data_IF_189868720391
#
_entry.id   IF_189868720391
#
_cell.length_a   1.000
_cell.length_b   1.000
_cell.length_c   1.000
_cell.angle_alpha   90.00
_cell.angle_beta   90.00
_cell.angle_gamma   90.00
#
_symmetry.space_group_name_H-M   'P 1'
#
loop_
_entity.id
_entity.type
_entity.pdbx_description
1 polymer ?
#
# COMPACT_ATOMS: atom_id res chain seq x y z
N UNK A 1 -29.92 3.99 -10.05
CA UNK A 1 -30.77 5.01 -9.39
C UNK A 1 -31.37 3.54 -8.55
N UNK A 2 -32.05 4.00 -7.56
CA UNK A 2 -32.79 3.13 -6.80
C UNK A 2 -33.99 4.55 -6.44
N UNK A 3 -35.19 4.35 -6.89
CA UNK A 3 -36.03 4.96 -6.80
C UNK A 3 -36.77 5.20 -5.69
N UNK A 4 -36.54 4.16 -4.70
CA UNK A 4 -37.05 3.92 -3.68
C UNK A 4 -35.96 4.04 -2.51
N UNK A 5 -34.98 4.98 -2.47
CA UNK A 5 -33.93 5.50 -1.87
C UNK A 5 -34.29 6.16 -0.51
N UNK A 6 -34.71 6.22 0.21
CA UNK A 6 -34.91 7.27 1.38
C UNK A 6 -35.00 8.15 1.76
N UNK A 7 -33.50 8.32 1.64
CA UNK A 7 -32.47 9.73 2.01
C UNK A 7 -32.65 10.65 0.71
N UNK A 8 -32.77 11.90 1.40
CA UNK A 8 -32.72 13.06 0.21
C UNK A 8 -31.82 14.00 0.58
N UNK A 9 -31.20 14.66 -0.38
CA UNK A 9 -31.96 14.15 -2.23
C UNK A 9 -31.49 13.23 -2.68
N UNK A 10 -32.20 12.77 -3.77
CA UNK A 10 -32.08 11.41 -4.64
C UNK A 10 -30.30 11.22 -5.19
N UNK A 11 -29.83 10.33 -5.33
CA UNK A 11 -28.84 9.93 -6.34
C UNK A 11 -29.07 10.48 -7.40
N UNK A 12 -27.30 11.15 -7.74
CA UNK A 12 -27.35 12.87 -8.64
C UNK A 12 -26.62 11.72 -10.05
N UNK A 13 -26.89 10.11 -10.16
CA UNK A 13 -26.07 9.42 -11.43
C UNK A 13 -27.26 8.29 -11.21
N UNK A 14 -27.34 7.99 -12.64
CA UNK A 14 -28.72 7.19 -12.88
C UNK A 14 -28.27 5.58 -13.24
N UNK A 15 -26.72 5.46 -13.19
CA UNK A 15 -25.78 4.43 -13.43
C UNK A 15 -24.85 4.71 -12.87
N UNK A 16 -23.73 3.44 -12.25
CA UNK A 16 -22.46 3.57 -11.94
C UNK A 16 -21.68 1.81 -12.94
N UNK A 17 -20.87 2.07 -13.38
CA UNK A 17 -20.23 1.10 -13.92
C UNK A 17 -19.15 0.81 -13.87
N UNK A 18 -18.85 -0.70 -12.87
CA UNK A 18 -17.58 -0.77 -12.59
C UNK A 18 -16.84 -1.61 -13.39
N UNK A 19 -15.73 -1.39 -13.99
CA UNK A 19 -15.16 -1.88 -15.17
C UNK A 19 -14.23 -3.13 -14.35
N UNK A 20 -13.68 -4.29 -14.59
CA UNK A 20 -13.02 -5.07 -13.85
C UNK A 20 -12.91 -6.26 -14.42
N UNK A 21 -11.66 -7.31 -14.62
CA UNK A 21 -10.30 -6.63 -14.31
C UNK A 21 -9.36 -6.07 -14.98
N UNK A 22 -9.03 -4.68 -14.73
CA UNK A 22 -8.02 -4.04 -16.02
C UNK A 22 -6.57 -3.95 -15.04
N UNK A 23 -5.96 -3.75 -15.89
CA UNK A 23 -4.23 -3.20 -15.41
C UNK A 23 -3.91 -2.55 -15.03
N UNK A 24 -3.25 -1.92 -14.40
CA UNK A 24 -2.66 -0.74 -13.66
C UNK A 24 -2.86 0.41 -15.13
N UNK A 25 -2.33 0.11 -15.83
CA UNK A 25 -2.13 0.65 -17.27
C UNK A 25 -3.48 0.84 -18.15
N UNK A 26 -3.96 -0.08 -18.39
CA UNK A 26 -5.33 0.48 -19.23
C UNK A 26 -6.32 0.83 -18.07
N UNK A 27 -6.23 0.84 -16.87
CA UNK A 27 -7.03 2.12 -15.90
C UNK A 27 -6.63 3.50 -16.61
N UNK A 28 -5.26 4.00 -16.46
CA UNK A 28 -4.45 5.07 -16.86
C UNK A 28 -5.08 5.58 -18.18
N UNK A 29 -5.23 4.95 -18.86
CA UNK A 29 -5.35 5.09 -20.02
C UNK A 29 -6.83 5.02 -20.10
N UNK A 30 -7.15 4.37 -19.77
CA UNK A 30 -8.89 4.65 -19.49
C UNK A 30 -9.42 6.44 -18.98
N UNK A 31 -9.11 6.56 -17.79
CA UNK A 31 -8.82 8.09 -17.41
C UNK A 31 -8.67 9.15 -18.10
N UNK A 32 -7.56 8.64 -19.23
CA UNK A 32 -6.58 9.30 -20.22
C UNK A 32 -7.97 10.33 -21.39
N UNK A 33 -8.41 9.34 -21.94
CA UNK A 33 -9.10 9.32 -23.19
C UNK A 33 -10.45 9.45 -22.50
N UNK A 34 -10.99 9.59 -21.08
CA UNK A 34 -12.32 9.81 -20.62
C UNK A 34 -13.32 8.45 -21.10
N UNK A 35 -12.80 7.12 -21.12
CA UNK A 35 -13.60 6.14 -20.87
C UNK A 35 -14.22 5.67 -19.07
N UNK A 36 -13.21 6.37 -18.23
CA UNK A 36 -13.11 5.93 -16.88
C UNK A 36 -13.62 7.48 -16.43
N UNK A 37 -14.55 7.65 -15.63
CA UNK A 37 -15.11 8.74 -14.96
C UNK A 37 -13.58 8.91 -13.62
N UNK A 38 -13.41 7.80 -12.88
CA UNK A 38 -12.94 7.67 -11.86
C UNK A 38 -11.84 6.45 -12.06
N UNK A 39 -10.73 6.73 -11.80
CA UNK A 39 -9.53 5.37 -11.40
C UNK A 39 -9.17 5.01 -9.92
N UNK A 40 -8.93 4.24 -9.70
CA UNK A 40 -8.01 4.07 -8.60
C UNK A 40 -6.90 3.14 -8.77
N UNK A 41 -6.07 2.68 -7.54
CA UNK A 41 -5.04 1.66 -8.43
C UNK A 41 -4.13 2.26 -9.64
N UNK A 42 -3.83 3.45 -9.41
CA UNK A 42 -3.21 4.02 -10.61
C UNK A 42 -1.70 3.60 -9.69
N UNK A 43 -0.84 3.61 -11.16
CA UNK A 43 0.57 3.26 -10.75
C UNK A 43 1.80 4.95 -10.24
N UNK A 44 2.51 4.80 -9.35
CA UNK A 44 2.70 6.39 -9.33
C UNK A 44 3.33 7.00 -10.50
N UNK A 45 4.20 6.47 -11.21
CA UNK A 45 4.33 7.39 -11.99
C UNK A 45 3.27 7.62 -12.88
N UNK A 46 2.10 6.94 -13.09
CA UNK A 46 1.26 7.58 -14.05
C UNK A 46 0.10 8.56 -13.65
N UNK A 47 0.03 8.31 -11.95
CA UNK A 47 -0.82 9.36 -11.30
C UNK A 47 0.05 10.91 -11.43
N UNK A 48 1.36 10.54 -11.45
CA UNK A 48 2.25 11.78 -11.49
C UNK A 48 1.92 12.46 -13.15
N UNK A 49 1.97 11.39 -14.03
CA UNK A 49 1.54 11.78 -15.25
C UNK A 49 0.40 12.55 -15.57
N UNK A 50 -0.58 11.95 -15.23
CA UNK A 50 -1.96 12.44 -14.78
C UNK A 50 -2.08 13.61 -14.70
N UNK A 51 -1.47 14.23 -13.32
CA UNK A 51 -1.27 14.97 -12.73
C UNK A 51 -0.92 16.29 -13.17
N UNK A 52 0.48 16.07 -14.27
CA UNK A 52 0.59 17.06 -15.37
C UNK A 52 -0.14 17.57 -15.95
N UNK A 53 -1.37 16.85 -15.99
CA UNK A 53 -2.67 17.25 -17.05
C UNK A 53 -3.53 18.49 -16.37
N UNK A 54 -4.00 19.73 -16.32
CA UNK A 54 -4.71 20.07 -15.81
C UNK A 54 -6.28 19.87 -15.58
N UNK A 55 -6.40 18.94 -16.52
CA UNK A 55 -7.87 18.35 -16.58
C UNK A 55 -8.01 17.27 -14.87
N UNK A 56 -7.11 16.91 -14.72
CA UNK A 56 -7.33 15.95 -13.35
C UNK A 56 -6.85 16.78 -11.85
N UNK A 57 -6.30 17.49 -12.01
CA UNK A 57 -5.40 18.41 -10.64
C UNK A 57 -6.54 18.35 -9.65
N UNK A 58 -7.56 19.02 -10.23
CA UNK A 58 -8.93 19.28 -8.64
C UNK A 58 -9.55 17.92 -8.40
N UNK A 59 -9.55 16.93 -8.92
CA UNK A 59 -10.02 16.02 -9.08
C UNK A 59 -9.17 14.69 -7.86
N UNK A 60 -8.15 15.29 -7.70
CA UNK A 60 -7.34 14.18 -6.74
C UNK A 60 -7.73 13.81 -5.07
N UNK A 61 -8.44 12.76 -4.87
CA UNK A 61 -8.69 13.09 -3.38
C UNK A 61 -7.73 11.60 -2.77
N UNK A 62 -6.43 12.30 -2.08
CA UNK A 62 -5.88 11.43 -1.61
C UNK A 62 -6.61 10.99 0.16
N UNK A 63 -6.53 10.06 0.32
CA UNK A 63 -7.09 9.13 1.65
C UNK A 63 -5.81 8.33 2.21
N UNK A 64 -5.80 8.36 3.68
CA UNK A 64 -4.78 7.76 4.22
C UNK A 64 -5.81 6.14 4.36
N UNK A 65 -5.10 5.28 3.68
CA UNK A 65 -5.38 3.48 3.58
C UNK A 65 -5.29 3.14 5.09
N UNK A 66 -6.10 2.50 5.61
CA UNK A 66 -6.16 1.88 7.40
C UNK A 66 -5.64 0.54 6.29
N UNK A 67 -4.47 0.00 5.36
CA UNK A 67 -3.72 -1.04 5.56
C UNK A 67 -2.39 -0.75 6.49
N UNK A 68 -1.96 -2.08 6.44
CA UNK A 68 0.06 -2.41 6.52
C UNK A 68 0.07 -3.37 5.62
N UNK A 69 1.41 -3.20 5.16
CA UNK A 69 1.88 -4.39 4.35
C UNK A 69 2.88 -4.88 5.04
N UNK A 70 3.06 -6.64 4.80
CA UNK A 70 3.66 -7.35 5.76
C UNK A 70 4.25 -8.63 4.98
N UNK A 71 5.13 -9.47 5.47
CA UNK A 71 6.06 -10.53 4.41
C UNK A 71 5.52 -11.31 6.06
N UNK A 72 5.20 -12.43 5.99
CA UNK A 72 5.35 -13.66 6.63
C UNK A 72 6.05 -14.73 6.74
N UNK A 73 6.20 -15.23 7.81
CA UNK A 73 7.08 -16.53 8.02
C UNK A 73 6.40 -17.79 8.18
N UNK A 74 6.47 -18.77 7.18
CA UNK A 74 5.06 -19.92 7.71
C UNK A 74 6.08 -20.22 8.26
N UNK A 75 5.88 -20.94 9.58
CA UNK A 75 6.41 -21.30 10.81
C UNK A 75 6.35 -22.99 10.64
N UNK A 76 5.50 -23.39 9.32
CA UNK A 76 5.85 -24.87 9.55
C UNK A 76 6.93 -25.38 8.97
N UNK A 77 7.50 -24.77 8.30
CA UNK A 77 8.48 -24.77 7.27
C UNK A 77 9.92 -24.90 8.27
N UNK A 78 11.07 -25.67 7.53
CA UNK A 78 12.62 -25.48 8.17
C UNK A 78 13.05 -24.16 8.83
N UNK A 79 12.99 -23.29 7.63
CA UNK A 79 13.43 -21.90 7.44
C UNK A 79 12.27 -20.94 7.95
N UNK A 80 11.34 -21.26 8.40
CA UNK A 80 10.49 -20.34 9.05
C UNK A 80 9.57 -20.65 10.46
N UNK A 81 10.73 -21.88 10.88
CA UNK A 81 10.40 -22.59 12.57
C UNK A 81 11.18 -21.53 13.48
N UNK A 82 13.03 -21.48 12.97
CA UNK A 82 13.43 -20.50 13.12
C UNK A 82 13.65 -19.78 13.94
N UNK A 83 12.93 -19.00 15.21
CA UNK A 83 12.49 -17.89 15.46
C UNK A 83 14.33 -16.72 15.23
N UNK A 84 15.21 -17.28 15.45
CA UNK A 84 16.90 -16.50 15.29
C UNK A 84 16.65 -15.96 13.89
N UNK A 85 16.32 -17.06 13.00
CA UNK A 85 16.41 -16.91 11.34
C UNK A 85 14.91 -15.48 11.02
N UNK A 86 14.11 -15.79 11.86
CA UNK A 86 13.34 -15.05 11.41
C UNK A 86 13.74 -13.53 12.21
N UNK A 87 13.92 -13.18 13.24
CA UNK A 87 14.57 -12.78 13.43
C UNK A 87 15.72 -11.60 12.77
N UNK A 88 17.13 -12.47 12.16
CA UNK A 88 17.52 -11.82 11.85
C UNK A 88 17.49 -11.49 10.25
N UNK A 89 16.59 -11.99 9.20
CA UNK A 89 15.67 -11.87 8.41
C UNK A 89 15.44 -10.40 8.60
N UNK A 90 14.39 -10.63 9.51
CA UNK A 90 13.70 -8.69 9.49
C UNK A 90 14.20 -7.94 10.16
N UNK A 91 15.18 -7.97 10.95
CA UNK A 91 16.18 -6.76 11.40
C UNK A 91 17.00 -6.53 10.34
N UNK A 92 17.37 -7.28 9.16
CA UNK A 92 18.24 -7.02 8.13
C UNK A 92 17.50 -6.24 6.51
N UNK A 93 16.41 -6.26 6.64
CA UNK A 93 15.30 -5.89 6.02
C UNK A 93 15.30 -3.98 5.91
N UNK A 94 15.50 -3.09 4.56
CA UNK A 94 15.38 -1.63 4.94
C UNK A 94 14.01 -1.53 4.77
N UNK A 95 13.18 -1.37 5.63
CA UNK A 95 11.88 -1.19 5.44
C UNK A 95 11.71 0.52 4.67
N UNK A 96 12.69 1.50 5.12
CA UNK A 96 12.69 3.18 4.24
C UNK A 96 12.73 2.62 3.01
N UNK A 97 13.81 2.36 2.31
CA UNK A 97 13.73 1.75 0.79
C UNK A 97 13.05 1.67 -0.37
N UNK A 98 12.67 -0.14 0.74
CA UNK A 98 11.61 -0.73 -0.07
C UNK A 98 10.13 0.40 -0.32
N UNK A 99 9.81 1.11 0.89
CA UNK A 99 8.71 2.38 0.49
C UNK A 99 9.50 3.35 0.01
N UNK A 100 10.36 4.22 -0.34
CA UNK A 100 10.66 4.92 -1.17
C UNK A 100 10.98 4.43 -2.94
N UNK A 101 11.64 3.26 -2.82
CA UNK A 101 11.88 2.50 -3.88
C UNK A 101 10.45 2.17 -4.60
N UNK A 102 9.46 1.60 -4.09
CA UNK A 102 8.25 1.40 -4.26
C UNK A 102 7.23 2.12 -4.66
N UNK A 103 6.65 3.01 -3.43
CA UNK A 103 5.59 3.44 -2.81
C UNK A 103 5.84 5.36 -2.96
N UNK A 104 6.85 5.50 -2.72
CA UNK A 104 7.14 7.09 -2.54
C UNK A 104 6.62 7.90 -1.77
N UNK A 105 6.35 8.62 -1.50
CA UNK A 105 5.40 9.62 -0.98
C UNK A 105 4.26 8.74 -0.08
N UNK A 106 3.25 8.05 -0.86
CA UNK A 106 1.93 6.95 -0.91
C UNK A 106 1.93 6.44 0.38
N UNK A 107 3.55 5.93 0.85
CA UNK A 107 3.10 5.14 1.93
C UNK A 107 3.94 5.37 3.00
N UNK A 108 4.22 5.12 4.23
CA UNK A 108 4.91 5.26 5.35
C UNK A 108 5.55 3.92 6.06
N UNK A 109 6.68 3.89 6.41
CA UNK A 109 7.65 2.74 6.97
C UNK A 109 6.48 2.11 7.95
N UNK A 110 6.48 1.10 7.87
CA UNK A 110 5.97 0.14 9.05
C UNK A 110 6.42 0.07 9.74
N UNK A 111 6.20 0.48 11.44
CA UNK A 111 6.94 0.08 12.56
C UNK A 111 6.27 -1.03 13.25
N UNK A 112 4.78 -1.54 13.16
CA UNK A 112 3.97 -2.36 13.85
C UNK A 112 3.15 -2.92 12.44
N UNK A 113 2.11 -4.13 13.15
CA UNK A 113 0.69 -4.17 12.00
C UNK A 113 -0.29 -3.04 12.08
N UNK A 114 -0.44 -2.59 13.29
CA UNK A 114 -1.40 -1.54 13.23
C UNK A 114 -1.32 0.32 13.04
N UNK A 115 -1.65 0.76 11.60
CA UNK A 115 -1.01 1.38 11.19
C UNK A 115 -1.66 3.00 12.10
N UNK A 116 -1.10 4.06 11.75
CA UNK A 116 -1.52 5.40 12.32
C UNK A 116 -2.51 5.88 12.16
N UNK A 117 -3.68 6.48 13.36
CA UNK A 117 -5.06 6.86 13.08
C UNK A 117 -6.03 5.63 13.23
N UNK A 118 -4.97 4.22 13.83
CA UNK A 118 -5.82 3.01 14.36
C UNK A 118 -5.97 3.14 15.71
N UNK A 119 -6.98 2.78 16.62
CA UNK A 119 -6.93 2.89 17.96
C UNK A 119 -6.06 1.44 18.36
N UNK A 120 -4.72 1.65 19.35
CA UNK A 120 -3.87 0.89 19.76
C UNK A 120 -2.59 0.59 18.82
N UNK A 121 -2.23 1.86 17.76
CA UNK A 121 -1.08 2.23 17.19
C UNK A 121 -0.07 3.13 18.12
N UNK A 122 0.95 2.43 18.24
CA UNK A 122 2.30 2.86 19.15
C UNK A 122 3.07 3.53 18.35
N UNK A 123 3.11 5.13 18.54
CA UNK A 123 3.84 6.30 17.77
C UNK A 123 5.33 5.64 18.25
N UNK A 124 5.50 5.71 19.24
CA UNK A 124 6.65 5.59 20.19
C UNK A 124 7.75 4.33 19.80
N UNK A 125 7.09 3.31 18.71
CA UNK A 125 7.81 2.16 18.32
C UNK A 125 8.83 2.30 17.53
N UNK A 126 10.11 1.50 18.06
CA UNK A 126 10.97 2.08 17.03
C UNK A 126 11.49 0.27 16.23
N UNK A 127 11.53 0.51 15.38
CA UNK A 127 12.27 -0.90 14.84
C UNK A 127 13.93 -0.39 14.78
N UNK A 128 14.75 -1.22 15.14
CA UNK A 128 16.05 -1.75 14.94
C UNK A 128 16.53 -2.23 14.08
N UNK A 129 17.27 -1.35 13.40
CA UNK A 129 18.12 -2.38 11.96
C UNK A 129 19.05 -2.96 12.41
N UNK A 130 19.24 -4.48 11.87
CA UNK A 130 20.61 -4.81 12.55
C UNK A 130 21.58 -4.75 11.36
N UNK A 131 23.08 -4.22 11.68
CA UNK A 131 23.87 -4.31 11.06
C UNK A 131 24.31 -5.72 10.29
N UNK A 132 24.70 -5.04 8.59
CA UNK A 132 24.54 -6.29 7.97
C UNK A 132 25.51 -7.45 8.21
N UNK A 133 26.48 -7.34 8.73
CA UNK A 133 27.29 -8.25 9.54
C UNK A 133 26.83 -8.90 10.61
N UNK A 134 26.31 -8.98 11.29
CA UNK A 134 25.35 -9.19 12.38
C UNK A 134 24.46 -10.27 11.87
N UNK A 135 23.88 -9.53 11.05
CA UNK A 135 22.87 -9.95 9.97
C UNK A 135 23.41 -11.66 9.60
N UNK A 136 24.30 -11.67 8.84
CA UNK A 136 24.82 -12.34 7.96
C UNK A 136 25.22 -13.95 9.32
N UNK A 137 26.15 -12.97 10.57
CA UNK A 137 26.19 -14.23 11.53
C UNK A 137 25.35 -14.76 12.21
N UNK A 138 24.09 -14.12 12.40
CA UNK A 138 22.77 -15.14 12.87
C UNK A 138 22.49 -15.62 11.94
N UNK A 139 22.11 -15.38 10.95
CA UNK A 139 21.68 -16.50 9.54
C UNK A 139 22.55 -17.02 9.39
N UNK A 140 24.03 -17.32 9.57
CA UNK A 140 24.53 -18.74 9.08
C UNK A 140 24.70 -19.51 11.27
N UNK A 141 24.47 -19.33 11.89
CA UNK A 141 24.51 -19.58 13.65
C UNK A 141 22.55 -20.25 12.99
N UNK A 142 21.68 -19.76 12.80
CA UNK A 142 20.52 -20.44 12.75
C UNK A 142 20.41 -21.97 12.16
N UNK A 143 21.34 -22.22 11.32
CA UNK A 143 21.68 -23.82 10.70
C UNK A 143 21.29 -23.82 9.32
#
# INVERSE_FOLDING_TARGET
RNPRYWKEPPARLDRIEFRAPLSASAIAEGLRSGELDLARDLLPQDLEAILRDSRFRAGLVETPKKNTYFAVFHTGTAAGSSAALRLALAGAVRTQDLVWGALGRFALPATGVIPPGILGHDAGRRQAHLPREKAIEMVRSAG
#
